data_IF_144997297922
#
_entry.id   IF_144997297922
#
_cell.length_a   1.000
_cell.length_b   1.000
_cell.length_c   1.000
_cell.angle_alpha   90.00
_cell.angle_beta   90.00
_cell.angle_gamma   90.00
#
_symmetry.space_group_name_H-M   'P 1'
#
loop_
_entity.id
_entity.type
_entity.pdbx_description
1 polymer ?
#
# COMPACT_ATOMS: atom_id res chain seq x y z
N UNK A 1 -45.85 -3.58 -19.38
CA UNK A 1 -44.72 -3.63 -18.74
C UNK A 1 -44.11 -2.23 -18.02
N UNK A 2 -44.38 -2.39 -16.14
CA UNK A 2 -43.55 -1.76 -15.37
C UNK A 2 -42.43 -1.01 -15.43
N UNK A 3 -42.94 0.15 -16.54
CA UNK A 3 -41.13 0.76 -16.64
C UNK A 3 -40.82 1.76 -15.24
N UNK A 4 -40.08 1.45 -13.97
CA UNK A 4 -40.03 2.33 -13.27
C UNK A 4 -39.08 3.24 -13.74
N UNK A 5 -39.36 4.93 -13.36
CA UNK A 5 -38.34 6.10 -13.59
C UNK A 5 -38.01 6.38 -12.64
N UNK A 6 -36.76 6.49 -12.53
CA UNK A 6 -35.75 7.39 -11.03
C UNK A 6 -35.35 8.49 -11.69
N UNK A 7 -35.89 9.41 -11.08
CA UNK A 7 -35.09 10.72 -11.12
C UNK A 7 -34.38 11.02 -9.75
N UNK A 8 -32.97 11.16 -9.85
CA UNK A 8 -32.00 12.02 -9.13
C UNK A 8 -32.19 14.07 -9.53
N UNK A 9 -32.89 14.28 -8.51
CA UNK A 9 -32.87 15.84 -8.49
C UNK A 9 -32.13 16.75 -7.54
N UNK A 10 -31.27 17.72 -7.55
CA UNK A 10 -30.91 18.89 -6.41
C UNK A 10 -31.96 19.36 -5.91
N UNK A 11 -31.74 19.53 -4.31
CA UNK A 11 -32.62 20.32 -3.83
C UNK A 11 -32.21 21.67 -4.10
N UNK A 12 -33.50 22.21 -4.67
CA UNK A 12 -33.37 23.87 -5.16
C UNK A 12 -33.80 24.60 -4.16
N UNK A 13 -32.73 25.92 -4.07
CA UNK A 13 -33.29 26.63 -3.41
C UNK A 13 -34.24 27.65 -3.40
N UNK A 14 -35.50 27.69 -2.02
CA UNK A 14 -36.35 28.03 -2.07
C UNK A 14 -36.43 30.08 -2.76
N UNK A 15 -35.67 30.09 -2.35
CA UNK A 15 -35.90 31.52 -3.01
C UNK A 15 -35.74 32.23 -4.36
N UNK A 16 -35.17 31.21 -5.15
CA UNK A 16 -35.77 31.12 -6.51
C UNK A 16 -36.92 30.61 -7.52
N UNK A 17 -36.93 31.81 -8.14
CA UNK A 17 -38.83 32.40 -8.96
C UNK A 17 -39.10 31.32 -10.29
N UNK A 18 -37.60 31.05 -10.85
CA UNK A 18 -37.48 29.91 -12.12
C UNK A 18 -36.02 29.38 -11.74
N UNK A 19 -35.92 28.28 -12.48
CA UNK A 19 -34.68 27.37 -12.22
C UNK A 19 -34.80 26.49 -13.56
N UNK A 20 -34.01 26.60 -14.04
CA UNK A 20 -33.43 25.70 -15.48
C UNK A 20 -32.81 24.71 -15.20
N UNK A 21 -32.86 23.84 -15.36
CA UNK A 21 -31.62 21.95 -15.19
C UNK A 21 -31.54 21.43 -16.75
N UNK A 22 -30.18 20.53 -15.93
CA UNK A 22 -29.55 20.26 -17.28
C UNK A 22 -29.65 18.70 -16.90
N UNK A 23 -29.65 17.94 -17.38
CA UNK A 23 -29.56 16.24 -17.03
C UNK A 23 -29.21 15.30 -17.95
N UNK A 24 -28.79 13.97 -17.62
CA UNK A 24 -28.88 12.41 -18.43
C UNK A 24 -29.84 11.89 -18.02
N UNK A 25 -29.87 10.90 -19.04
CA UNK A 25 -30.91 9.71 -19.29
C UNK A 25 -29.60 8.58 -19.22
N UNK A 26 -30.83 7.29 -18.60
CA UNK A 26 -29.37 6.07 -18.80
C UNK A 26 -30.28 5.13 -18.87
N UNK A 27 -30.39 4.36 -19.81
CA UNK A 27 -31.50 3.24 -19.66
C UNK A 27 -30.73 1.82 -18.98
N UNK A 28 -31.87 1.00 -18.35
CA UNK A 28 -30.87 -0.36 -17.70
C UNK A 28 -31.59 -1.57 -18.45
N UNK A 29 -30.90 -2.77 -18.83
CA UNK A 29 -30.92 -3.34 -19.24
C UNK A 29 -32.76 -4.32 -18.86
N UNK A 30 -33.62 -3.82 -17.58
CA UNK A 30 -34.89 -4.25 -17.15
C UNK A 30 -35.79 -3.23 -17.59
N UNK A 31 -35.48 -2.22 -19.06
CA UNK A 31 -36.27 -0.97 -19.14
C UNK A 31 -36.73 0.08 -18.36
N UNK A 32 -35.85 0.06 -17.25
CA UNK A 32 -35.96 1.13 -16.06
C UNK A 32 -34.86 2.00 -16.60
N UNK A 33 -35.68 3.27 -16.50
CA UNK A 33 -35.06 4.63 -16.79
C UNK A 33 -34.32 5.76 -15.26
N UNK A 34 -33.55 5.52 -15.65
CA UNK A 34 -32.67 6.71 -14.74
C UNK A 34 -32.42 8.03 -14.97
N UNK A 35 -33.22 9.35 -14.17
CA UNK A 35 -32.72 10.63 -15.48
C UNK A 35 -32.30 11.22 -13.79
N UNK A 36 -30.88 11.56 -14.32
CA UNK A 36 -29.52 12.36 -13.26
C UNK A 36 -29.84 13.94 -13.99
N UNK A 37 -30.19 14.36 -12.83
CA UNK A 37 -29.96 15.96 -12.86
C UNK A 37 -28.54 16.25 -12.72
N UNK A 38 -27.88 17.02 -13.45
CA UNK A 38 -26.25 17.41 -12.99
C UNK A 38 -25.85 18.86 -12.63
N UNK A 39 -26.69 19.74 -13.15
CA UNK A 39 -26.79 21.00 -13.27
C UNK A 39 -27.90 22.04 -13.51
N UNK A 40 -28.20 22.77 -12.82
CA UNK A 40 -29.28 24.15 -12.40
C UNK A 40 -28.41 25.68 -12.76
N UNK A 41 -29.36 26.21 -12.89
CA UNK A 41 -29.30 27.56 -12.69
C UNK A 41 -30.50 28.35 -12.21
N UNK A 42 -30.51 29.93 -11.95
CA UNK A 42 -31.22 30.75 -11.56
C UNK A 42 -31.61 31.95 -12.97
N UNK A 43 -30.59 31.49 -13.83
CA UNK A 43 -31.28 31.98 -15.26
C UNK A 43 -30.91 31.38 -16.42
N UNK A 44 -31.39 31.38 -17.77
CA UNK A 44 -31.33 30.72 -19.33
C UNK A 44 -30.21 30.05 -18.85
N UNK A 45 -30.25 29.12 -18.65
CA UNK A 45 -28.74 28.17 -19.38
C UNK A 45 -28.78 28.45 -21.04
N UNK A 46 -27.67 28.82 -21.27
CA UNK A 46 -27.41 28.97 -22.55
C UNK A 46 -27.29 27.26 -23.18
N UNK A 47 -28.75 27.20 -23.85
CA UNK A 47 -29.03 25.81 -24.50
C UNK A 47 -28.27 25.71 -25.41
N UNK A 48 -27.64 24.16 -25.62
CA UNK A 48 -27.60 24.05 -27.27
C UNK A 48 -28.46 24.10 -28.21
N UNK A 49 -27.95 24.48 -29.53
CA UNK A 49 -29.24 24.51 -30.78
C UNK A 49 -29.64 23.23 -30.98
N UNK A 50 -28.91 22.08 -30.64
CA UNK A 50 -29.17 20.60 -30.74
C UNK A 50 -29.12 19.42 -29.31
N UNK A 51 -30.02 19.28 -29.35
CA UNK A 51 -29.64 17.98 -27.84
C UNK A 51 -29.78 16.79 -28.45
N UNK A 52 -28.23 16.41 -27.62
CA UNK A 52 -28.13 14.79 -27.58
C UNK A 52 -29.13 13.91 -27.04
N UNK A 53 -29.01 12.44 -27.77
CA UNK A 53 -30.04 11.67 -27.36
C UNK A 53 -30.07 11.46 -26.03
N UNK A 54 -29.12 11.26 -24.99
CA UNK A 54 -29.05 11.04 -23.82
C UNK A 54 -29.11 12.21 -22.77
N UNK A 55 -29.04 13.20 -23.26
CA UNK A 55 -29.38 14.59 -22.57
C UNK A 55 -30.89 15.12 -22.24
N UNK A 56 -31.31 15.27 -21.11
CA UNK A 56 -32.55 16.20 -20.95
C UNK A 56 -32.74 16.95 -20.26
N UNK A 57 -33.01 18.00 -20.18
CA UNK A 57 -33.49 19.37 -20.18
C UNK A 57 -34.89 19.87 -19.56
N UNK A 58 -35.14 20.96 -18.46
CA UNK A 58 -36.03 20.91 -17.50
C UNK A 58 -36.14 22.62 -17.09
N UNK A 59 -37.35 22.21 -16.67
CA UNK A 59 -38.19 24.18 -15.94
C UNK A 59 -38.41 23.69 -14.59
N UNK A 60 -37.80 23.99 -13.79
CA UNK A 60 -38.65 24.50 -12.81
C UNK A 60 -39.25 25.52 -11.97
N UNK A 61 -40.99 26.11 -11.96
CA UNK A 61 -41.43 27.14 -11.75
C UNK A 61 -42.94 26.86 -11.77
N UNK A 62 -43.47 28.55 -11.31
CA UNK A 62 -44.88 28.21 -11.28
C UNK A 62 -45.48 28.28 -12.49
N UNK A 63 -44.91 28.72 -13.76
CA UNK A 63 -45.16 28.95 -15.27
C UNK A 63 -44.42 28.92 -16.14
N UNK A 64 -44.69 27.27 -17.01
CA UNK A 64 -43.67 26.96 -17.69
C UNK A 64 -44.15 27.93 -19.02
N UNK A 65 -42.32 28.27 -19.74
CA UNK A 65 -42.61 29.32 -20.50
C UNK A 65 -43.13 28.74 -21.82
N UNK A 66 -44.05 29.03 -22.82
CA UNK A 66 -44.58 28.82 -24.03
C UNK A 66 -43.40 28.21 -25.10
N UNK A 67 -42.51 29.02 -25.12
CA UNK A 67 -41.49 28.81 -26.11
C UNK A 67 -40.42 27.76 -25.28
N UNK A 68 -40.32 26.55 -24.89
CA UNK A 68 -39.74 26.44 -23.91
C UNK A 68 -40.10 24.77 -24.37
N UNK A 69 -40.73 24.24 -24.38
CA UNK A 69 -42.08 22.92 -24.21
C UNK A 69 -41.40 21.78 -25.55
N UNK A 70 -41.63 22.35 -26.44
CA UNK A 70 -41.62 22.25 -27.73
C UNK A 70 -40.10 22.01 -28.50
N UNK A 71 -39.52 22.69 -27.89
CA UNK A 71 -37.82 22.54 -28.66
C UNK A 71 -37.13 21.44 -28.49
N UNK A 72 -37.31 20.54 -27.42
CA UNK A 72 -36.64 19.24 -26.68
C UNK A 72 -37.22 17.96 -26.91
N UNK A 73 -36.62 17.08 -27.15
CA UNK A 73 -37.22 15.46 -27.35
C UNK A 73 -37.22 14.86 -26.01
N UNK A 74 -36.02 15.25 -25.67
CA UNK A 74 -36.42 15.02 -23.72
C UNK A 74 -36.33 15.95 -22.56
N UNK A 75 -37.60 16.23 -22.24
CA UNK A 75 -38.00 17.69 -21.53
C UNK A 75 -38.62 17.06 -20.41
N UNK A 76 -38.03 17.98 -19.04
CA UNK A 76 -38.87 17.45 -17.83
C UNK A 76 -39.71 19.07 -17.08
N UNK A 77 -40.41 18.82 -16.45
CA UNK A 77 -41.36 20.02 -16.39
C UNK A 77 -41.82 19.75 -14.84
N UNK A 78 -41.64 20.48 -14.03
CA UNK A 78 -41.70 20.51 -12.57
C UNK A 78 -42.15 22.08 -12.29
N UNK A 79 -43.53 21.48 -10.75
CA UNK A 79 -43.84 22.62 -10.49
C UNK A 79 -43.44 22.53 -8.73
N UNK A 80 -43.42 23.78 -8.62
CA UNK A 80 -43.13 24.33 -7.38
C UNK A 80 -43.54 25.03 -6.32
N UNK A 81 -44.22 24.33 -5.86
CA UNK A 81 -45.62 25.19 -4.57
C UNK A 81 -44.86 25.11 -2.95
N UNK A 82 -45.10 24.15 -2.65
CA UNK A 82 -45.02 23.39 -1.34
C UNK A 82 -44.53 22.12 -1.36
N UNK A 83 -44.71 21.20 -2.71
CA UNK A 83 -44.01 19.60 -2.70
C UNK A 83 -43.54 19.51 -3.99
N UNK A 84 -42.20 19.47 -4.07
CA UNK A 84 -42.10 18.83 -5.75
C UNK A 84 -43.04 18.54 -6.74
N UNK A 85 -44.18 18.67 -7.69
CA UNK A 85 -45.18 18.10 -8.75
C UNK A 85 -44.60 18.01 -9.92
N UNK A 86 -44.04 16.58 -10.48
CA UNK A 86 -44.19 16.78 -12.22
C UNK A 86 -45.01 16.80 -12.52
N UNK A 87 -45.05 17.68 -13.60
CA UNK A 87 -46.50 17.92 -14.64
C UNK A 87 -46.36 17.46 -15.51
N UNK A 88 -44.77 16.91 -16.32
CA UNK A 88 -44.80 16.75 -17.61
C UNK A 88 -43.47 16.02 -17.95
N UNK A 89 -43.47 14.99 -18.29
CA UNK A 89 -42.12 13.86 -18.53
C UNK A 89 -42.04 13.75 -19.89
N UNK A 90 -41.36 14.44 -20.69
CA UNK A 90 -40.95 14.16 -22.33
C UNK A 90 -40.11 12.82 -22.34
N UNK A 91 -40.21 11.87 -22.93
CA UNK A 91 -38.78 11.12 -23.37
C UNK A 91 -38.64 10.54 -24.43
N UNK A 92 -37.94 10.61 -25.84
CA UNK A 92 -37.77 10.35 -26.85
C UNK A 92 -38.90 11.45 -27.94
N UNK A 93 -39.36 12.27 -27.09
CA UNK A 93 -40.67 12.55 -28.04
C UNK A 93 -41.92 11.97 -27.28
N UNK A 94 -42.46 11.29 -26.76
CA UNK A 94 -43.69 10.72 -25.77
C UNK A 94 -43.91 11.10 -24.59
N UNK A 95 -45.22 11.70 -24.41
CA UNK A 95 -45.38 12.18 -22.80
C UNK A 95 -45.01 9.97 -21.55
N UNK A 96 -44.63 10.50 -20.72
CA UNK A 96 -44.89 9.14 -20.03
C UNK A 96 -45.68 9.55 -19.12
N UNK A 97 -46.50 9.25 -19.08
CA UNK A 97 -47.96 9.43 -17.66
C UNK A 97 -47.45 7.90 -17.08
N UNK A 98 -46.81 8.00 -15.71
CA UNK A 98 -46.05 7.42 -14.53
C UNK A 98 -46.39 8.59 -12.88
N UNK A 99 -47.96 7.94 -13.07
CA UNK A 99 -48.29 8.64 -11.57
C UNK A 99 -48.28 7.21 -10.78
N UNK A 100 -47.35 5.92 -10.63
CA UNK A 100 -47.72 4.63 -10.01
C UNK A 100 -46.06 4.23 -9.74
N UNK A 101 -45.57 4.44 -10.81
CA UNK A 101 -43.96 4.04 -11.27
C UNK A 101 -42.67 4.87 -10.72
N UNK A 102 -43.14 5.87 -10.43
CA UNK A 102 -42.01 7.07 -10.08
C UNK A 102 -41.35 7.20 -8.93
N UNK A 103 -39.86 7.05 -9.14
CA UNK A 103 -39.29 7.29 -7.67
C UNK A 103 -38.90 9.00 -7.65
N UNK A 104 -38.64 9.78 -6.82
CA UNK A 104 -37.97 10.96 -6.74
C UNK A 104 -36.93 11.01 -5.44
N UNK A 105 -35.82 11.03 -6.13
CA UNK A 105 -34.86 11.08 -5.16
C UNK A 105 -33.92 12.57 -5.18
N UNK A 106 -34.43 13.35 -4.03
CA UNK A 106 -33.70 14.29 -3.61
C UNK A 106 -32.33 14.26 -2.60
N UNK A 107 -31.55 15.27 -3.55
CA UNK A 107 -29.96 15.09 -3.38
C UNK A 107 -29.47 16.50 -2.83
N UNK A 108 -28.66 16.62 -1.82
CA UNK A 108 -27.90 18.15 -1.78
C UNK A 108 -27.29 18.13 -2.65
N UNK A 109 -26.78 19.12 -3.69
CA UNK A 109 -25.89 19.65 -5.08
C UNK A 109 -24.40 19.68 -4.21
N UNK A 110 -24.24 20.42 -3.32
CA UNK A 110 -23.05 21.30 -2.73
C UNK A 110 -22.42 19.70 -2.48
N UNK A 111 -22.93 19.24 -1.73
CA UNK A 111 -22.40 17.85 -1.05
C UNK A 111 -22.16 16.73 -1.63
N UNK A 112 -23.06 16.82 -2.82
CA UNK A 112 -22.66 15.77 -3.82
C UNK A 112 -21.23 16.33 -4.68
N UNK A 113 -21.65 17.35 -5.11
CA UNK A 113 -20.15 18.10 -5.95
C UNK A 113 -18.89 17.48 -5.21
N UNK A 114 -18.93 18.09 -4.40
CA UNK A 114 -17.51 18.28 -3.92
C UNK A 114 -17.17 16.53 -2.66
N UNK A 115 -17.60 16.13 -2.38
CA UNK A 115 -17.60 14.88 -2.12
C UNK A 115 -16.60 13.85 -2.89
N UNK A 116 -15.45 13.40 -2.48
CA UNK A 116 -14.59 12.33 -3.25
C UNK A 116 -14.87 11.12 -2.46
N UNK A 117 -15.65 10.64 -1.46
CA UNK A 117 -15.37 9.36 -0.73
C UNK A 117 -16.62 8.62 -1.24
N UNK A 118 -17.81 9.10 -2.33
CA UNK A 118 -18.44 7.72 -2.84
C UNK A 118 -17.84 6.87 -3.57
N UNK A 119 -17.82 5.72 -3.13
CA UNK A 119 -16.91 5.08 -3.99
C UNK A 119 -17.47 3.68 -3.99
N UNK A 120 -18.64 3.02 -3.48
CA UNK A 120 -19.62 2.29 -2.62
C UNK A 120 -19.98 1.56 -4.41
N UNK A 121 -19.72 0.13 -5.01
CA UNK A 121 -19.34 -0.63 -5.31
C UNK A 121 -21.18 -1.01 -6.09
N UNK A 122 -21.85 -1.37 -4.41
CA UNK A 122 -23.25 -1.74 -4.32
C UNK A 122 -23.99 -1.11 -4.94
N UNK A 123 -24.27 0.16 -5.35
CA UNK A 123 -25.29 1.56 -5.79
C UNK A 123 -24.43 1.99 -7.06
N UNK A 124 -24.63 1.40 -8.39
CA UNK A 124 -24.00 1.64 -9.54
C UNK A 124 -24.43 3.42 -9.86
N UNK A 125 -25.51 3.71 -9.70
CA UNK A 125 -26.44 4.63 -9.84
C UNK A 125 -25.88 6.42 -9.34
N UNK A 126 -25.54 6.19 -8.13
CA UNK A 126 -24.79 7.48 -6.80
C UNK A 126 -23.54 7.30 -8.24
N UNK A 127 -22.50 6.58 -7.61
CA UNK A 127 -21.25 6.91 -8.42
C UNK A 127 -21.53 7.25 -10.04
N UNK A 128 -22.44 6.99 -10.75
CA UNK A 128 -22.37 7.39 -11.99
C UNK A 128 -22.98 8.90 -12.15
N UNK A 129 -24.05 9.37 -10.78
CA UNK A 129 -23.93 10.66 -10.61
C UNK A 129 -22.85 11.48 -10.48
N UNK A 130 -22.42 11.11 -9.34
CA UNK A 130 -20.96 12.14 -9.19
C UNK A 130 -20.21 11.70 -10.21
N UNK A 131 -19.61 10.83 -11.06
CA UNK A 131 -18.87 10.49 -12.20
C UNK A 131 -19.17 11.74 -13.47
N UNK A 132 -20.59 11.79 -13.28
CA UNK A 132 -21.33 12.95 -14.32
C UNK A 132 -21.13 14.37 -14.04
N UNK A 133 -21.32 14.55 -12.92
CA UNK A 133 -21.16 15.93 -11.79
C UNK A 133 -19.82 16.18 -12.11
N UNK A 134 -18.52 15.52 -12.13
CA UNK A 134 -17.47 15.89 -12.19
C UNK A 134 -16.78 15.92 -13.48
N UNK A 135 -17.39 15.09 -14.26
CA UNK A 135 -17.21 15.13 -16.11
C UNK A 135 -17.85 16.74 -16.58
N UNK A 136 -18.60 16.84 -15.90
CA UNK A 136 -19.34 18.72 -16.72
C UNK A 136 -18.59 19.56 -15.65
N UNK A 137 -17.78 19.53 -14.82
CA UNK A 137 -16.62 20.14 -13.88
C UNK A 137 -14.94 20.13 -14.74
N UNK A 138 -15.28 18.84 -15.33
CA UNK A 138 -13.69 19.01 -15.80
C UNK A 138 -12.91 18.03 -15.11
N UNK A 139 -13.18 17.20 -14.21
CA UNK A 139 -12.43 16.61 -12.93
C UNK A 139 -12.10 15.22 -13.93
N UNK A 140 -11.72 14.72 -14.90
CA UNK A 140 -11.27 13.64 -15.24
C UNK A 140 -10.90 12.19 -14.14
N UNK A 141 -11.04 11.37 -13.61
CA UNK A 141 -10.38 10.30 -12.70
C UNK A 141 -10.08 9.55 -13.66
N UNK A 142 -8.71 9.48 -14.18
CA UNK A 142 -7.63 8.53 -14.21
C UNK A 142 -6.96 7.95 -13.28
N UNK A 143 -6.94 6.79 -13.03
CA UNK A 143 -6.00 6.05 -12.13
C UNK A 143 -5.21 6.27 -13.06
N UNK A 144 -3.96 6.92 -13.25
CA UNK A 144 -2.68 6.39 -14.09
C UNK A 144 -1.79 5.73 -13.05
N UNK A 145 -1.64 4.69 -12.77
CA UNK A 145 -0.25 3.93 -12.77
C UNK A 145 0.47 2.67 -12.52
N UNK A 146 0.31 2.02 -13.60
CA UNK A 146 0.99 0.44 -13.40
C UNK A 146 2.22 0.75 -13.37
N UNK A 147 3.00 0.69 -12.18
CA UNK A 147 4.13 1.13 -11.68
C UNK A 147 4.85 -0.36 -11.89
N UNK A 148 6.14 -0.58 -12.81
CA UNK A 148 7.07 -1.93 -12.72
C UNK A 148 7.64 -1.48 -11.96
N UNK A 149 8.89 -2.91 -10.76
CA UNK A 149 9.42 -2.92 -9.57
C UNK A 149 10.67 -2.72 -10.62
N UNK A 150 11.39 -1.77 -10.49
CA UNK A 150 12.79 -2.58 -10.41
C UNK A 150 13.75 -3.18 -9.52
N UNK A 151 13.76 -4.26 -9.88
CA UNK A 151 14.44 -4.99 -9.07
C UNK A 151 15.84 -4.97 -8.84
N UNK A 152 16.84 -4.07 -10.08
CA UNK A 152 18.20 -4.00 -9.40
C UNK A 152 18.63 -2.81 -8.36
N UNK A 153 17.42 -2.94 -7.56
CA UNK A 153 18.50 -1.98 -6.40
C UNK A 153 17.51 -2.15 -4.93
N UNK A 154 17.38 -4.17 -4.74
CA UNK A 154 16.97 -4.27 -4.05
C UNK A 154 17.52 -4.39 -2.32
N UNK A 155 19.05 -4.36 -2.77
CA UNK A 155 19.64 -4.37 -1.72
C UNK A 155 19.77 -3.34 -0.70
N UNK A 156 19.71 -1.90 -1.45
CA UNK A 156 19.48 -0.96 -0.17
C UNK A 156 18.39 -0.02 0.02
N UNK A 157 17.98 -0.05 1.44
CA UNK A 157 16.66 0.75 1.44
C UNK A 157 16.76 2.18 1.20
N UNK A 158 17.92 2.96 1.29
CA UNK A 158 18.18 4.12 1.04
C UNK A 158 18.16 4.50 -0.55
N UNK A 159 18.38 3.58 -1.40
CA UNK A 159 18.24 4.09 -2.56
C UNK A 159 16.95 3.48 -3.14
N UNK A 160 16.58 2.54 -2.60
CA UNK A 160 14.93 2.35 -3.00
C UNK A 160 13.56 3.32 -2.24
N UNK A 161 14.37 4.06 -1.58
CA UNK A 161 13.67 5.54 -1.11
C UNK A 161 13.85 6.14 -1.63
N UNK A 162 14.99 6.98 -2.04
CA UNK A 162 15.27 7.76 -3.20
C UNK A 162 14.14 7.47 -4.55
N UNK A 163 14.22 6.51 -4.82
CA UNK A 163 13.92 5.80 -6.47
C UNK A 163 12.14 6.14 -6.16
N UNK A 164 11.47 5.90 -5.11
CA UNK A 164 10.08 5.82 -4.67
C UNK A 164 9.55 7.44 -4.61
N UNK A 165 9.89 7.84 -3.43
CA UNK A 165 9.91 9.38 -2.75
C UNK A 165 9.84 9.83 -4.64
N UNK A 166 10.93 9.76 -5.14
CA UNK A 166 10.84 10.93 -6.35
C UNK A 166 9.74 10.43 -7.65
N UNK A 167 9.24 9.37 -7.29
CA UNK A 167 7.84 8.75 -8.42
C UNK A 167 6.88 9.51 -7.59
N UNK A 168 7.26 9.13 -6.25
CA UNK A 168 5.58 9.89 -5.92
C UNK A 168 5.93 11.37 -6.07
N UNK A 169 6.73 12.37 -6.08
CA UNK A 169 6.93 13.24 -6.59
C UNK A 169 6.33 13.29 -7.54
N UNK A 170 6.88 12.73 -8.63
CA UNK A 170 6.37 12.93 -10.40
C UNK A 170 5.31 12.48 -10.14
N UNK A 171 4.53 11.89 -9.81
CA UNK A 171 3.07 11.43 -9.42
C UNK A 171 2.37 12.59 -9.07
N UNK A 172 2.59 13.30 -7.92
CA UNK A 172 2.41 14.60 -7.15
C UNK A 172 1.54 16.07 -8.32
N UNK A 173 3.29 16.07 -8.66
CA UNK A 173 3.27 17.35 -9.49
C UNK A 173 2.42 16.78 -10.95
N UNK A 174 2.63 15.48 -11.22
CA UNK A 174 1.49 15.42 -12.53
C UNK A 174 0.25 15.94 -12.45
N UNK A 175 -0.09 15.37 -11.35
CA UNK A 175 -1.53 15.10 -10.74
C UNK A 175 -2.38 16.56 -10.10
N UNK A 176 -1.42 17.35 -9.81
CA UNK A 176 -1.59 18.86 -9.59
C UNK A 176 -1.95 19.62 -10.60
N UNK A 177 -0.79 19.24 -11.54
CA UNK A 177 -0.82 20.08 -12.73
C UNK A 177 -1.87 19.42 -13.98
N UNK A 178 -2.65 18.59 -13.79
CA UNK A 178 -3.96 17.95 -14.57
C UNK A 178 -5.10 18.36 -13.94
N UNK A 179 -5.30 19.00 -12.60
CA UNK A 179 -6.44 18.65 -12.08
C UNK A 179 -6.87 20.15 -11.55
N UNK A 180 -6.09 21.00 -11.35
CA UNK A 180 -5.86 22.45 -10.78
C UNK A 180 -6.42 22.75 -9.36
N UNK A 181 -6.35 21.54 -8.90
CA UNK A 181 -7.26 21.33 -7.46
C UNK A 181 -6.54 20.56 -6.65
N UNK A 182 -6.41 20.31 -5.07
CA UNK A 182 -6.27 19.39 -4.52
C UNK A 182 -7.02 18.65 -4.20
N UNK A 183 -7.09 17.28 -5.19
CA UNK A 183 -7.69 16.21 -4.43
C UNK A 183 -7.35 15.84 -2.82
N UNK A 184 -8.25 14.91 -2.32
CA UNK A 184 -7.99 14.05 -0.85
C UNK A 184 -6.70 13.56 -0.65
N UNK A 185 -6.57 12.29 -1.73
CA UNK A 185 -5.13 11.66 -1.91
C UNK A 185 -3.90 12.40 -1.49
N UNK A 186 -3.93 13.48 -2.97
CA UNK A 186 -3.07 14.59 -2.96
C UNK A 186 -2.91 14.76 -1.56
N UNK A 187 -3.73 15.30 -1.03
CA UNK A 187 -3.58 16.10 0.37
C UNK A 187 -2.55 15.59 1.39
N UNK A 188 -3.43 14.46 1.32
CA UNK A 188 -2.78 13.15 2.41
C UNK A 188 -1.50 13.17 2.33
N UNK A 189 -1.18 13.15 0.99
CA UNK A 189 0.59 13.06 0.89
C UNK A 189 1.64 14.24 1.07
N UNK A 190 0.91 15.13 0.62
CA UNK A 190 1.63 16.52 1.39
C UNK A 190 1.57 16.48 2.34
N UNK A 191 0.47 16.31 3.41
CA UNK A 191 0.34 16.35 4.97
C UNK A 191 1.55 15.61 5.01
N UNK A 192 1.52 14.33 4.92
CA UNK A 192 2.80 13.10 5.15
C UNK A 192 3.80 13.56 4.99
N UNK A 193 4.31 14.12 3.64
CA UNK A 193 5.70 15.04 3.49
C UNK A 193 6.37 15.97 4.48
N UNK A 194 4.97 16.92 4.59
CA UNK A 194 5.61 18.09 5.59
C UNK A 194 5.80 17.09 7.46
N UNK A 195 5.05 16.15 7.68
CA UNK A 195 5.24 16.09 8.76
C UNK A 195 6.11 15.13 8.72
N UNK A 196 7.27 14.67 8.10
CA UNK A 196 8.32 13.85 7.81
C UNK A 196 9.20 14.46 7.72
N UNK A 197 9.08 15.98 7.25
CA UNK A 197 9.91 16.74 7.45
C UNK A 197 10.38 17.26 9.04
N UNK A 198 9.18 17.22 9.50
CA UNK A 198 9.34 17.76 10.87
C UNK A 198 9.80 17.06 12.22
N UNK A 199 9.30 15.78 11.56
CA UNK A 199 9.78 14.61 12.73
C UNK A 199 11.37 14.30 12.20
N UNK A 200 11.88 14.43 11.09
CA UNK A 200 13.42 14.58 10.60
C UNK A 200 14.11 15.53 11.63
N UNK A 201 13.65 16.91 11.28
CA UNK A 201 14.47 17.75 12.02
C UNK A 201 14.02 17.40 13.50
N UNK A 202 13.37 17.48 13.81
CA UNK A 202 13.25 17.53 15.49
C UNK A 202 14.01 15.67 15.73
N UNK A 203 13.98 14.91 15.19
CA UNK A 203 15.18 14.03 15.42
C UNK A 203 16.51 14.16 15.22
N UNK A 204 16.92 15.22 13.83
CA UNK A 204 18.02 15.67 14.08
C UNK A 204 18.72 16.96 14.99
N UNK A 205 17.62 17.74 15.70
CA UNK A 205 17.95 18.38 16.56
C UNK A 205 18.49 17.50 17.94
N UNK A 206 17.42 16.25 18.15
CA UNK A 206 17.88 15.01 19.15
C UNK A 206 19.57 14.66 19.04
N UNK A 207 20.14 14.62 17.87
CA UNK A 207 21.08 14.05 17.61
C UNK A 207 22.30 14.76 17.43
N UNK A 208 22.06 16.27 17.76
CA UNK A 208 22.75 16.86 17.11
C UNK A 208 23.97 17.55 18.53
N UNK A 209 23.56 16.80 19.57
CA UNK A 209 24.31 17.16 20.76
C UNK A 209 25.74 15.90 19.88
N UNK A 210 27.11 16.96 20.83
CA UNK A 210 27.98 16.59 20.09
C UNK A 210 28.45 15.33 19.16
N UNK A 211 28.70 15.65 18.08
CA UNK A 211 28.65 14.97 17.25
C UNK A 211 29.73 13.45 17.27
N UNK A 212 31.18 13.99 17.99
CA UNK A 212 31.97 13.76 18.57
C UNK A 212 31.75 12.80 19.62
N UNK A 213 30.99 12.95 20.48
CA UNK A 213 30.73 11.91 21.63
C UNK A 213 29.64 10.84 21.24
N UNK A 214 28.60 11.25 19.94
CA UNK A 214 28.01 10.16 19.14
C UNK A 214 28.81 9.06 18.42
N UNK A 215 29.88 9.66 18.00
CA UNK A 215 30.59 8.84 16.86
C UNK A 215 31.37 8.15 17.93
N UNK A 216 31.99 8.40 19.27
CA UNK A 216 32.47 7.67 20.45
C UNK A 216 30.95 6.41 20.71
N UNK A 217 30.08 6.85 21.53
CA UNK A 217 29.53 6.22 21.94
C UNK A 217 28.64 5.20 20.67
N UNK A 218 28.98 5.12 19.56
CA UNK A 218 29.02 4.29 18.26
C UNK A 218 29.49 3.48 18.31
N UNK A 219 31.07 3.55 18.18
CA UNK A 219 32.37 2.84 18.30
C UNK A 219 31.98 1.87 19.35
N UNK A 220 32.02 2.64 20.50
CA UNK A 220 31.91 2.16 21.68
C UNK A 220 30.71 0.66 22.07
N UNK A 221 29.59 0.69 21.27
CA UNK A 221 28.53 0.50 21.22
C UNK A 221 28.78 -0.82 19.87
N UNK A 222 29.24 -0.68 19.18
CA UNK A 222 30.07 -1.66 17.89
C UNK A 222 31.47 -2.41 18.53
N UNK A 223 32.39 -2.04 19.27
CA UNK A 223 33.32 -2.62 19.98
C UNK A 223 32.84 -3.73 20.95
N UNK A 224 31.55 -3.04 21.82
CA UNK A 224 31.01 -4.38 22.59
C UNK A 224 30.34 -5.20 22.08
N UNK A 225 29.67 -5.39 20.65
CA UNK A 225 28.90 -6.19 20.18
C UNK A 225 29.93 -7.17 19.54
N UNK A 226 31.07 -6.80 19.05
CA UNK A 226 32.24 -7.35 18.52
C UNK A 226 32.82 -8.42 19.55
N UNK A 227 32.89 -7.86 21.10
CA UNK A 227 33.51 -8.28 22.14
C UNK A 227 32.09 -9.31 22.50
N UNK A 228 31.22 -9.68 22.19
CA UNK A 228 30.21 -10.30 22.92
C UNK A 228 30.03 -11.29 21.71
N UNK A 229 30.11 -11.14 20.88
CA UNK A 229 30.70 -11.93 19.70
C UNK A 229 31.91 -13.09 19.32
N UNK A 230 32.97 -12.28 19.87
CA UNK A 230 33.80 -13.22 20.69
C UNK A 230 33.35 -14.26 21.83
N UNK A 231 32.77 -13.37 22.49
CA UNK A 231 32.66 -14.51 24.14
C UNK A 231 31.25 -15.72 23.64
N UNK A 232 30.92 -14.76 22.53
CA UNK A 232 30.00 -16.37 22.14
C UNK A 232 30.56 -16.90 21.13
N UNK A 233 31.25 -17.06 19.98
CA UNK A 233 32.36 -18.11 19.93
C UNK A 233 33.22 -18.88 20.71
N UNK A 234 33.87 -18.23 21.43
CA UNK A 234 34.38 -18.91 22.43
C UNK A 234 33.71 -20.08 23.42
N UNK A 235 32.36 -19.60 23.81
CA UNK A 235 31.39 -20.20 24.42
C UNK A 235 31.18 -21.61 23.63
N UNK A 236 31.07 -21.40 22.14
CA UNK A 236 30.87 -22.45 21.24
C UNK A 236 31.97 -23.19 21.09
N UNK A 237 32.96 -22.86 21.13
CA UNK A 237 34.19 -23.76 20.65
C UNK A 237 34.42 -24.58 22.01
N UNK A 238 33.53 -24.74 23.62
CA UNK A 238 33.90 -24.67 24.54
C UNK A 238 32.76 -26.23 24.49
N UNK A 239 31.63 -26.35 25.54
CA UNK A 239 30.65 -27.20 25.64
C UNK A 239 29.59 -26.98 26.04
N UNK A 240 28.99 -26.35 24.64
CA UNK A 240 27.59 -25.24 24.84
C UNK A 240 26.41 -26.05 25.27
N UNK A 241 25.68 -25.72 25.71
CA UNK A 241 24.44 -26.39 26.27
C UNK A 241 24.30 -27.68 26.83
N UNK A 242 25.80 -28.39 27.50
CA UNK A 242 26.44 -29.54 27.48
C UNK A 242 26.76 -30.57 26.75
N UNK A 243 26.60 -29.99 24.63
CA UNK A 243 26.46 -30.65 24.09
C UNK A 243 28.33 -31.47 23.86
N UNK A 244 28.12 -32.37 23.67
CA UNK A 244 29.34 -33.00 23.25
C UNK A 244 29.59 -32.83 21.87
N UNK A 245 30.55 -31.73 21.42
CA UNK A 245 30.83 -31.80 19.82
C UNK A 245 31.99 -32.09 19.30
N UNK A 246 32.24 -32.53 18.62
CA UNK A 246 33.48 -32.60 17.99
C UNK A 246 34.43 -32.08 18.37
N UNK A 247 35.81 -31.67 19.28
CA UNK A 247 36.60 -31.26 19.43
C UNK A 247 37.39 -30.32 18.36
N UNK A 248 38.10 -31.04 17.43
CA UNK A 248 38.74 -31.02 16.65
C UNK A 248 38.26 -30.06 15.04
N UNK A 249 37.18 -30.11 14.95
CA UNK A 249 36.42 -29.77 14.15
C UNK A 249 35.76 -28.49 14.84
N UNK A 250 35.15 -28.50 15.84
CA UNK A 250 34.38 -27.22 16.85
C UNK A 250 35.85 -25.93 17.08
N UNK A 251 36.87 -26.55 17.45
CA UNK A 251 37.93 -25.67 17.25
C UNK A 251 38.53 -25.21 16.14
N UNK A 252 38.69 -25.64 14.90
CA UNK A 252 38.69 -25.00 13.89
C UNK A 252 37.92 -24.28 13.04
N UNK A 253 36.43 -24.55 13.40
CA UNK A 253 35.21 -23.80 13.07
C UNK A 253 34.92 -22.28 13.86
N UNK A 254 35.43 -22.53 15.25
CA UNK A 254 35.66 -21.48 15.88
C UNK A 254 36.53 -20.40 15.71
N UNK A 255 37.93 -20.82 15.21
CA UNK A 255 39.03 -20.10 14.72
C UNK A 255 38.73 -19.38 13.56
N UNK A 256 38.31 -19.85 12.61
CA UNK A 256 37.56 -19.90 11.63
C UNK A 256 37.20 -18.37 11.41
N UNK A 257 35.48 -18.64 12.30
CA UNK A 257 34.73 -17.81 12.40
C UNK A 257 35.21 -16.51 13.33
N UNK A 258 35.88 -16.52 14.33
CA UNK A 258 36.76 -16.03 15.37
C UNK A 258 37.71 -14.88 14.04
N UNK A 259 38.62 -15.56 13.16
CA UNK A 259 39.28 -14.90 12.12
C UNK A 259 38.01 -13.39 11.40
N UNK A 260 36.98 -14.16 11.14
CA UNK A 260 36.20 -12.60 10.10
C UNK A 260 35.47 -11.91 11.27
N UNK A 261 35.41 -12.43 12.71
CA UNK A 261 35.15 -10.90 13.35
C UNK A 261 36.45 -10.37 13.67
N UNK A 262 37.54 -10.42 13.56
CA UNK A 262 38.55 -10.20 13.62
C UNK A 262 39.28 -9.01 12.38
N UNK A 263 39.12 -9.99 11.41
CA UNK A 263 38.73 -8.70 10.31
C UNK A 263 37.91 -7.68 10.30
N UNK A 264 36.81 -8.11 10.85
CA UNK A 264 35.53 -6.81 11.32
C UNK A 264 35.99 -5.67 11.97
N UNK A 265 36.47 -6.44 13.13
CA UNK A 265 37.06 -5.28 14.10
C UNK A 265 38.35 -4.65 12.95
N UNK A 266 39.44 -4.92 12.27
CA UNK A 266 40.26 -4.04 11.89
C UNK A 266 39.68 -3.24 11.19
N UNK A 267 39.20 -3.41 10.04
CA UNK A 267 37.55 -2.68 8.89
C UNK A 267 37.05 -1.62 10.10
N UNK A 268 36.86 -1.91 11.16
CA UNK A 268 35.86 -0.96 11.95
C UNK A 268 36.79 0.28 13.09
N UNK A 269 37.82 -0.54 13.20
CA UNK A 269 39.06 0.32 13.29
C UNK A 269 39.91 1.37 11.99
N UNK A 270 39.93 0.89 10.95
CA UNK A 270 40.40 2.14 10.01
C UNK A 270 39.04 2.57 9.40
N UNK A 271 37.70 2.51 9.48
CA UNK A 271 36.80 2.67 9.28
C UNK A 271 36.17 4.14 10.31
N UNK A 272 36.55 3.93 11.85
CA UNK A 272 36.34 4.76 12.77
C UNK A 272 36.50 6.18 12.69
N UNK A 273 38.01 6.17 12.23
CA UNK A 273 38.42 8.03 11.74
C UNK A 273 37.65 8.91 10.82
N UNK A 274 36.82 7.84 10.38
CA UNK A 274 36.15 8.46 8.87
C UNK A 274 34.50 8.14 9.46
N UNK A 275 34.02 7.98 10.30
CA UNK A 275 32.41 8.15 11.05
C UNK A 275 31.95 9.33 11.16
N UNK A 276 32.83 10.26 11.56
CA UNK A 276 32.15 11.52 11.24
C UNK A 276 31.49 12.17 10.04
N UNK A 277 32.31 11.67 9.29
CA UNK A 277 31.99 12.26 7.75
C UNK A 277 30.49 11.51 7.09
N UNK A 278 30.46 9.89 7.25
CA UNK A 278 29.02 9.36 7.45
C UNK A 278 28.50 10.26 8.71
N UNK A 279 28.26 10.69 9.11
CA UNK A 279 27.51 11.29 10.57
C UNK A 279 27.32 12.65 9.73
N UNK A 280 28.30 14.03 9.20
CA UNK A 280 27.74 14.58 8.35
C UNK A 280 26.86 14.12 7.04
N UNK A 281 26.97 13.55 6.36
CA UNK A 281 26.55 12.82 5.08
C UNK A 281 25.05 12.73 6.01
N UNK A 282 24.95 11.82 6.91
CA UNK A 282 23.52 11.25 7.75
C UNK A 282 22.90 12.81 8.00
N UNK A 283 23.42 13.81 8.52
CA UNK A 283 23.05 14.99 9.25
C UNK A 283 22.61 15.93 7.59
N UNK A 284 22.89 15.94 6.50
CA UNK A 284 22.42 16.91 5.63
C UNK A 284 21.48 16.26 4.93
N UNK A 285 21.28 14.71 4.56
CA UNK A 285 20.12 14.29 4.03
C UNK A 285 19.28 13.81 5.26
N UNK A 286 19.56 13.98 6.10
CA UNK A 286 18.08 14.08 7.57
C UNK A 286 17.16 15.21 7.30
N UNK A 287 17.59 16.31 6.66
CA UNK A 287 16.80 17.35 6.35
C UNK A 287 15.80 17.17 5.78
N UNK A 288 15.68 16.09 4.88
CA UNK A 288 14.87 15.67 3.81
C UNK A 288 13.48 15.05 4.44
N UNK A 289 14.17 14.74 5.73
CA UNK A 289 12.95 13.91 6.45
C UNK A 289 13.30 12.69 6.94
N UNK A 290 12.47 12.43 8.39
CA UNK A 290 12.68 11.29 9.05
C UNK A 290 12.67 9.86 8.69
N UNK A 291 11.88 9.63 7.48
CA UNK A 291 11.84 8.26 6.64
C UNK A 291 13.39 8.25 5.69
N UNK A 292 14.05 9.52 5.11
CA UNK A 292 14.93 9.12 5.01
C UNK A 292 16.18 8.70 5.77
N UNK A 293 16.52 9.73 6.78
CA UNK A 293 17.16 8.61 8.27
C UNK A 293 16.77 7.38 8.31
N UNK A 294 15.37 7.49 8.79
CA UNK A 294 15.53 5.83 8.55
C UNK A 294 15.59 4.91 7.98
N UNK A 295 15.51 5.43 6.60
CA UNK A 295 16.34 4.33 5.50
C UNK A 295 18.31 4.05 5.49
N UNK A 296 18.83 5.21 6.03
CA UNK A 296 19.99 4.97 6.03
C UNK A 296 20.57 4.37 7.05
N UNK A 297 19.84 4.54 8.21
CA UNK A 297 19.95 3.31 9.59
C UNK A 297 19.94 2.25 9.30
N UNK A 298 18.76 1.96 8.66
CA UNK A 298 18.64 0.69 8.34
C UNK A 298 19.90 0.17 7.17
N UNK A 299 20.43 0.59 6.60
CA UNK A 299 21.70 0.42 5.84
C UNK A 299 22.71 0.47 6.05
N UNK A 300 23.32 1.17 7.45
CA UNK A 300 24.06 1.02 8.74
C UNK A 300 24.23 -0.06 9.02
N UNK A 301 22.72 -0.41 9.65
CA UNK A 301 22.74 -2.28 10.52
C UNK A 301 23.07 -3.27 9.58
N UNK A 302 22.67 -2.85 7.98
CA UNK A 302 23.23 -4.05 7.11
C UNK A 302 24.57 -4.13 7.12
N UNK A 303 25.58 -3.10 6.90
CA UNK A 303 26.61 -2.93 6.81
C UNK A 303 27.61 -3.30 8.49
N UNK A 304 26.65 -2.92 9.39
CA UNK A 304 27.26 -3.25 10.82
C UNK A 304 26.99 -4.73 11.09
N UNK A 305 25.71 -5.72 10.37
CA UNK A 305 25.88 -7.35 10.88
C UNK A 305 26.22 -7.84 9.32
N UNK A 306 26.91 -6.88 8.60
CA UNK A 306 27.54 -7.70 6.94
C UNK A 306 29.03 -9.33 7.65
N UNK A 307 29.46 -8.83 8.94
CA UNK A 307 30.66 -9.94 9.29
C UNK A 307 29.69 -11.29 9.84
N UNK A 308 28.49 -11.38 10.33
CA UNK A 308 27.79 -12.42 10.68
C UNK A 308 27.10 -12.91 10.25
N UNK A 309 26.61 -12.23 8.67
CA UNK A 309 25.71 -12.53 7.14
C UNK A 309 26.68 -13.57 6.43
N UNK A 310 28.00 -12.98 6.96
CA UNK A 310 29.12 -13.82 5.96
C UNK A 310 29.33 -15.06 6.68
N UNK A 311 28.88 -15.11 7.90
CA UNK A 311 29.72 -16.49 8.97
C UNK A 311 28.26 -17.26 8.72
N UNK A 312 27.11 -16.70 8.79
CA UNK A 312 25.30 -17.17 8.56
C UNK A 312 25.57 -17.87 7.30
N UNK A 313 26.23 -17.38 5.67
CA UNK A 313 26.63 -18.28 5.15
C UNK A 313 27.03 -19.13 4.73
N UNK A 314 28.59 -19.39 5.19
CA UNK A 314 29.45 -20.35 5.68
C UNK A 314 28.86 -21.26 6.34
N UNK A 315 28.12 -21.00 7.80
CA UNK A 315 27.65 -22.11 8.32
C UNK A 315 25.85 -22.33 7.44
N UNK A 316 25.64 -21.81 6.73
CA UNK A 316 24.30 -22.65 6.07
C UNK A 316 24.63 -23.04 4.50
N UNK A 317 25.85 -23.31 4.09
CA UNK A 317 26.40 -23.53 3.05
C UNK A 317 26.87 -25.35 3.45
N UNK A 318 27.76 -24.89 4.55
CA UNK A 318 28.55 -25.97 5.31
C UNK A 318 27.37 -27.22 5.99
N UNK A 319 26.37 -27.08 6.49
CA UNK A 319 24.98 -27.16 6.59
C UNK A 319 24.10 -27.87 6.26
N UNK A 320 24.15 -27.39 4.98
CA UNK A 320 23.56 -27.92 3.60
C UNK A 320 24.58 -28.88 3.09
N UNK A 321 25.68 -28.92 2.67
CA UNK A 321 26.77 -29.91 2.46
C UNK A 321 26.83 -31.23 3.17
N UNK A 322 26.39 -30.79 4.44
CA UNK A 322 26.41 -32.51 5.44
C UNK A 322 24.92 -32.85 5.34
N UNK A 323 23.85 -31.87 5.06
CA UNK A 323 22.39 -32.91 4.79
C UNK A 323 22.52 -33.37 3.69
N UNK A 324 22.97 -32.93 2.20
CA UNK A 324 22.65 -33.33 1.04
C UNK A 324 23.76 -34.44 1.35
N UNK A 325 24.88 -34.41 1.51
CA UNK A 325 26.07 -35.53 1.93
C UNK A 325 25.21 -37.28 2.49
N UNK A 326 24.33 -36.57 3.73
CA UNK A 326 23.73 -37.65 4.13
C UNK A 326 23.03 -38.59 4.00
N UNK A 327 21.92 -37.18 3.35
CA UNK A 327 20.84 -38.34 2.37
C UNK A 327 21.46 -38.62 1.16
N UNK A 328 22.66 -38.06 0.80
CA UNK A 328 23.04 -38.62 -0.62
C UNK A 328 23.79 -40.35 -0.37
N UNK A 329 24.64 -40.71 0.99
CA UNK A 329 24.69 -41.77 1.48
C UNK A 329 23.95 -43.23 1.90
N UNK A 330 22.85 -42.09 2.67
CA UNK A 330 21.58 -42.83 2.81
C UNK A 330 20.99 -43.73 1.42
N UNK A 331 21.00 -43.07 0.41
CA UNK A 331 20.57 -43.50 -0.63
C UNK A 331 21.62 -44.74 -1.31
N UNK A 332 22.75 -44.43 -0.85
CA UNK A 332 23.62 -45.46 -1.09
C UNK A 332 23.46 -46.58 -0.70
N UNK A 333 23.53 -46.44 0.85
CA UNK A 333 22.90 -47.77 1.54
C UNK A 333 21.67 -48.62 0.91
N UNK A 334 20.61 -47.89 -0.06
CA UNK A 334 19.41 -48.51 -0.16
C UNK A 334 19.72 -48.98 -1.44
N UNK A 335 20.82 -48.71 -1.92
CA UNK A 335 20.89 -49.17 -3.85
C UNK A 335 20.58 -48.13 -4.61
N UNK A 336 20.57 -46.60 -4.46
CA UNK A 336 19.91 -45.79 -5.01
C UNK A 336 20.74 -44.89 -5.03
N UNK A 337 20.81 -44.23 -6.57
CA UNK A 337 21.45 -42.81 -6.74
C UNK A 337 20.82 -41.61 -7.50
N UNK A 338 21.22 -40.48 -7.55
CA UNK A 338 20.72 -39.49 -8.10
C UNK A 338 21.58 -38.92 -9.46
N UNK A 339 20.13 -39.40 -10.26
CA UNK A 339 20.70 -38.94 -11.79
C UNK A 339 19.84 -37.39 -12.37
N UNK A 340 21.12 -36.32 -12.25
CA UNK A 340 21.17 -35.54 -12.79
C UNK A 340 20.33 -35.45 -14.50
N UNK A 341 20.53 -36.27 -15.09
CA UNK A 341 20.27 -36.30 -16.73
C UNK A 341 18.41 -36.69 -16.56
N UNK A 342 18.39 -37.56 -15.74
CA UNK A 342 17.04 -37.79 -15.66
C UNK A 342 16.12 -36.96 -14.57
N UNK A 343 16.58 -36.27 -13.67
CA UNK A 343 15.93 -35.86 -12.46
C UNK A 343 15.41 -36.43 -11.73
N UNK A 344 15.83 -37.77 -11.45
CA UNK A 344 15.47 -38.75 -10.63
C UNK A 344 16.25 -39.78 -10.08
N UNK A 345 15.87 -40.66 -9.32
CA UNK A 345 16.21 -41.95 -8.36
C UNK A 345 16.40 -43.26 -9.16
N UNK A 346 17.82 -43.79 -9.25
CA UNK A 346 17.57 -44.62 -10.52
C UNK A 346 18.28 -45.81 -9.33
N UNK A 347 17.92 -46.80 -9.51
CA UNK A 347 18.41 -48.44 -8.65
C UNK A 347 20.07 -48.40 -8.93
N UNK A 348 21.06 -48.94 -8.37
CA UNK A 348 22.70 -49.00 -8.53
C UNK A 348 22.77 -50.08 -7.80
N UNK A 349 23.75 -50.72 -8.40
CA UNK A 349 23.90 -52.04 -7.78
C UNK A 349 25.38 -51.98 -6.67
N UNK A 350 26.00 -51.85 -5.97
CA UNK A 350 27.24 -51.03 -5.12
C UNK A 350 27.76 -52.48 -4.33
N UNK A 351 29.27 -52.34 -4.83
CA UNK A 351 30.09 -52.77 -3.93
C UNK A 351 30.29 -53.03 -2.76
N UNK A 352 30.38 -54.18 -1.82
CA UNK A 352 31.07 -54.22 -0.23
C UNK A 352 32.41 -53.02 0.13
N UNK A 353 32.81 -52.83 -0.85
CA UNK A 353 33.76 -52.36 -0.78
C UNK A 353 33.20 -50.74 -0.75
N UNK A 354 32.59 -50.30 -1.39
CA UNK A 354 31.65 -48.93 -1.83
C UNK A 354 30.78 -48.61 -0.71
N UNK A 355 30.39 -49.75 -0.30
CA UNK A 355 29.25 -49.69 1.16
C UNK A 355 30.56 -49.16 2.26
N UNK A 356 31.03 -49.86 2.22
CA UNK A 356 32.22 -49.62 3.38
C UNK A 356 32.48 -48.55 3.40
N UNK A 357 32.93 -47.68 2.43
CA UNK A 357 33.60 -46.59 2.16
C UNK A 357 32.60 -45.77 2.90
N UNK A 358 31.17 -45.41 2.21
CA UNK A 358 30.08 -44.99 2.51
C UNK A 358 29.73 -44.65 4.26
N UNK A 359 30.25 -45.84 4.56
CA UNK A 359 29.62 -45.93 6.00
C UNK A 359 30.69 -45.34 7.23
N UNK A 360 31.88 -45.51 6.40
CA UNK A 360 33.02 -44.42 6.84
C UNK A 360 32.35 -43.37 7.11
N UNK A 361 32.21 -42.70 5.48
CA UNK A 361 32.11 -41.00 5.31
C UNK A 361 30.77 -41.23 6.17
N UNK A 362 29.53 -41.44 6.39
CA UNK A 362 27.98 -41.36 6.81
C UNK A 362 28.49 -41.20 8.31
N UNK A 363 29.51 -41.74 8.99
CA UNK A 363 29.30 -42.10 10.21
C UNK A 363 30.37 -40.98 10.46
N UNK A 364 31.58 -40.30 9.76
CA UNK A 364 32.09 -38.83 9.89
C UNK A 364 31.04 -37.64 9.52
N UNK A 365 30.74 -37.22 9.03
CA UNK A 365 29.47 -36.82 8.63
C UNK A 365 28.50 -36.31 9.58
N UNK A 366 27.84 -37.48 9.93
CA UNK A 366 27.02 -37.84 11.18
C UNK A 366 27.60 -37.28 12.43
N UNK A 367 28.51 -37.69 12.72
CA UNK A 367 29.18 -37.32 14.06
C UNK A 367 29.79 -35.68 14.23
N UNK A 368 30.08 -35.59 13.15
CA UNK A 368 30.39 -33.39 12.94
C UNK A 368 28.86 -32.76 12.92
N UNK A 369 27.98 -33.23 12.29
CA UNK A 369 26.93 -32.88 11.90
C UNK A 369 26.45 -31.90 13.20
N UNK A 370 26.14 -32.22 14.57
CA UNK A 370 25.81 -31.55 15.48
C UNK A 370 26.72 -30.16 15.67
N UNK A 371 27.89 -30.17 15.44
CA UNK A 371 28.74 -29.01 15.51
C UNK A 371 28.00 -27.64 14.64
N UNK A 372 28.33 -28.22 13.77
CA UNK A 372 27.64 -27.66 12.35
C UNK A 372 26.49 -26.97 12.44
N UNK A 373 25.26 -27.73 13.06
CA UNK A 373 23.67 -27.63 13.24
C UNK A 373 24.11 -26.28 14.42
N UNK A 374 24.91 -27.04 15.52
CA UNK A 374 24.83 -25.59 16.32
C UNK A 374 25.11 -24.28 15.75
N UNK A 375 26.45 -23.99 15.03
CA UNK A 375 27.07 -22.54 14.13
C UNK A 375 25.76 -21.88 13.68
N UNK A 376 25.13 -23.43 12.77
CA UNK A 376 23.89 -22.51 11.74
C UNK A 376 22.63 -22.25 12.17
N UNK A 377 22.65 -22.84 13.86
CA UNK A 377 20.94 -22.20 14.04
C UNK A 377 21.43 -20.55 14.63
N UNK A 378 22.37 -20.36 15.51
CA UNK A 378 23.09 -19.23 16.02
C UNK A 378 23.42 -18.25 15.10
N UNK A 379 23.80 -18.61 14.14
CA UNK A 379 23.72 -17.19 13.09
C UNK A 379 22.96 -17.17 11.98
N UNK A 380 21.63 -17.88 11.74
CA UNK A 380 20.42 -18.21 11.45
C UNK A 380 19.48 -16.94 12.33
N UNK A 381 19.80 -17.18 13.85
CA UNK A 381 19.19 -16.45 14.76
C UNK A 381 19.56 -14.86 14.30
N UNK A 382 20.67 -14.86 14.60
CA UNK A 382 21.55 -13.20 14.02
C UNK A 382 20.81 -12.95 13.08
N UNK A 383 20.85 -13.46 11.75
CA UNK A 383 20.40 -12.87 10.14
C UNK A 383 18.68 -12.70 10.52
N UNK A 384 18.02 -13.67 10.81
CA UNK A 384 16.16 -13.56 11.26
C UNK A 384 16.30 -12.01 12.17
N UNK A 385 17.49 -11.72 13.31
CA UNK A 385 17.16 -11.02 13.92
C UNK A 385 17.01 -9.72 12.77
N UNK A 386 18.22 -9.53 12.63
CA UNK A 386 18.96 -8.15 11.61
C UNK A 386 17.28 -8.07 10.58
N UNK A 387 16.91 -9.23 9.64
CA UNK A 387 15.53 -8.70 8.99
C UNK A 387 14.52 -8.43 9.28
N UNK A 388 14.57 -8.60 10.61
CA UNK A 388 13.03 -8.17 11.34
C UNK A 388 13.35 -6.52 11.70
N UNK A 389 14.92 -6.36 12.37
CA UNK A 389 14.90 -4.89 12.56
C UNK A 389 14.54 -4.07 11.04
N UNK A 390 15.75 -4.61 10.03
CA UNK A 390 15.20 -3.98 8.83
C UNK A 390 13.76 -3.84 8.66
N UNK A 391 13.17 -5.04 8.74
CA UNK A 391 11.33 -5.06 8.04
C UNK A 391 10.84 -4.14 8.93
N UNK A 392 10.74 -3.99 10.44
CA UNK A 392 10.14 -2.93 10.97
C UNK A 392 10.83 -1.27 11.09
N UNK A 393 11.70 -1.20 10.35
CA UNK A 393 12.18 0.19 10.36
C UNK A 393 11.49 0.40 8.82
N UNK A 394 11.29 -0.20 7.71
CA UNK A 394 10.82 -0.27 6.26
C UNK A 394 9.25 -0.19 6.51
N UNK A 395 8.67 -0.75 7.68
CA UNK A 395 7.10 -0.43 8.11
C UNK A 395 7.13 0.97 8.73
N UNK A 396 7.97 1.64 9.45
CA UNK A 396 7.88 2.67 9.79
C UNK A 396 7.67 3.88 8.77
N UNK A 397 8.95 3.63 7.97
CA UNK A 397 8.55 4.28 6.51
C UNK A 397 7.48 4.46 5.64
N UNK A 398 6.86 3.64 5.56
CA UNK A 398 5.76 2.95 4.78
C UNK A 398 4.56 4.02 5.64
N UNK A 399 4.39 3.16 6.97
CA UNK A 399 3.75 4.44 8.15
C UNK A 399 3.42 5.45 7.79
N UNK A 400 4.74 6.56 7.45
CA UNK A 400 4.54 7.91 7.65
C UNK A 400 3.86 8.37 5.94
N UNK A 401 4.60 7.71 5.46
CA UNK A 401 3.70 8.33 4.17
C UNK A 401 2.43 7.93 3.60
N UNK A 402 2.07 6.85 4.38
CA UNK A 402 0.33 6.53 4.30
C UNK A 402 -0.01 7.10 5.20
N UNK A 403 0.24 8.12 6.20
CA UNK A 403 -0.37 9.01 7.11
C UNK A 403 -1.32 9.39 6.66
N UNK A 404 -2.80 9.27 7.16
CA UNK A 404 -3.96 9.56 6.74
C UNK A 404 -4.56 11.87 7.26
N UNK A 405 -3.17 12.28 7.83
CA UNK A 405 -3.77 13.08 8.55
C UNK A 405 -4.78 14.26 7.35
N UNK A 406 -3.97 14.68 6.43
CA UNK A 406 -5.36 15.20 5.68
C UNK A 406 -6.84 15.28 5.99
N UNK A 407 -6.99 13.65 5.32
CA UNK A 407 -8.46 13.10 5.94
C UNK A 407 -8.87 13.44 7.37
N UNK A 408 -7.48 13.22 8.17
CA UNK A 408 -8.65 12.96 9.70
C UNK A 408 -8.46 14.19 9.81
N UNK A 409 -7.84 15.66 9.23
CA UNK A 409 -8.32 16.95 9.65
C UNK A 409 -9.41 17.42 9.22
N UNK A 410 -9.48 16.69 7.18
CA UNK A 410 -10.76 16.94 6.72
C UNK A 410 -11.93 16.28 7.56
N UNK A 411 -12.20 14.98 8.35
CA UNK A 411 -12.86 14.45 8.66
C UNK A 411 -13.21 15.43 10.67
N UNK A 412 -12.57 15.83 11.08
CA UNK A 412 -12.43 16.45 12.28
C UNK A 412 -13.15 18.04 11.96
N UNK A 413 -13.39 18.61 10.83
CA UNK A 413 -13.71 19.99 10.66
C UNK A 413 -15.07 19.78 9.45
N UNK A 414 -15.41 18.76 9.72
CA UNK A 414 -16.61 18.09 9.27
C UNK A 414 -16.79 18.85 7.59
N UNK A 415 -15.53 18.33 6.55
CA UNK A 415 -15.93 18.59 5.54
C UNK A 415 -16.21 17.91 4.48
N UNK A 416 -17.20 18.34 3.28
CA UNK A 416 -17.99 18.13 2.65
C UNK A 416 -17.38 16.73 1.60
N UNK A 417 -15.65 17.13 1.27
CA UNK A 417 -14.90 16.05 0.72
C UNK A 417 -15.17 14.95 1.40
N UNK A 418 -14.99 14.13 2.52
CA UNK A 418 -14.95 13.10 3.27
C UNK A 418 -16.24 12.38 3.29
N UNK A 419 -17.28 12.85 3.31
CA UNK A 419 -18.52 12.86 3.11
C UNK A 419 -19.18 11.74 1.97
N UNK A 420 -19.54 10.64 2.44
CA UNK A 420 -19.41 9.59 1.57
C UNK A 420 -20.57 8.08 1.36
N UNK A 421 -21.27 7.87 2.75
CA UNK A 421 -22.00 7.61 3.51
C UNK A 421 -23.29 7.42 2.98
N UNK A 422 -24.94 6.89 2.23
CA UNK A 422 -25.30 7.79 1.57
C UNK A 422 -26.62 6.87 2.63
N UNK A 423 -27.36 8.17 3.40
CA UNK A 423 -28.65 7.64 3.93
C UNK A 423 -29.97 7.89 3.14
N UNK A 424 -30.55 7.15 2.85
CA UNK A 424 -32.04 7.45 2.09
C UNK A 424 -33.38 7.18 3.45
N UNK A 425 -33.89 8.62 3.55
CA UNK A 425 -34.97 8.67 4.12
C UNK A 425 -35.89 8.74 3.37
N UNK A 426 -37.21 8.21 3.96
CA UNK A 426 -38.40 8.28 2.79
C UNK A 426 -39.12 9.69 3.74
N UNK A 427 -39.59 10.41 2.86
CA UNK A 427 -40.25 11.67 3.28
C UNK A 427 -41.77 11.40 3.06
N UNK A 428 -42.37 10.60 2.20
CA UNK A 428 -44.14 10.34 1.77
C UNK A 428 -43.80 9.22 0.98
N UNK A 429 -44.70 8.42 1.73
CA UNK A 429 -45.71 7.07 0.91
C UNK A 429 -47.27 7.37 1.49
N UNK A 430 -47.50 7.91 0.06
CA UNK A 430 -48.87 8.35 -0.13
C UNK A 430 -49.30 7.33 -1.18
N UNK A 431 -50.94 6.31 -1.06
CA UNK A 431 -50.91 5.15 -1.87
C UNK A 431 -50.86 5.68 -3.61
N UNK A 432 -51.12 7.32 -3.59
CA UNK A 432 -51.08 7.66 -5.05
C UNK A 432 -50.44 8.89 -5.74
N UNK A 433 -49.01 9.08 -4.86
CA UNK A 433 -47.92 9.92 -4.98
C UNK A 433 -46.90 9.37 -5.18
N UNK A 434 -46.08 10.08 -6.13
CA UNK A 434 -44.47 9.81 -5.97
C UNK A 434 -43.92 9.57 -4.90
N UNK A 435 -42.76 8.27 -5.34
CA UNK A 435 -42.03 8.10 -3.78
C UNK A 435 -40.99 8.73 -3.75
N UNK A 436 -40.96 9.69 -2.76
CA UNK A 436 -39.89 10.79 -2.34
C UNK A 436 -38.93 10.46 -1.82
N UNK A 437 -37.71 10.31 -1.84
CA UNK A 437 -36.56 9.91 -0.99
C UNK A 437 -35.58 11.28 -0.94
N UNK A 438 -35.56 11.78 0.44
CA UNK A 438 -34.58 12.25 1.14
C UNK A 438 -33.16 11.52 0.78
N UNK A 439 -32.17 11.95 0.58
CA UNK A 439 -30.28 11.28 0.12
C UNK A 439 -29.55 12.37 1.28
N UNK A 440 -29.33 11.97 2.41
CA UNK A 440 -28.30 12.69 3.25
C UNK A 440 -27.19 12.16 2.75
N UNK A 441 -25.87 12.65 3.24
CA UNK A 441 -24.45 12.38 3.04
C UNK A 441 -24.17 12.22 4.43
N UNK A 442 -23.38 11.33 5.03
CA UNK A 442 -23.22 10.82 5.59
C UNK A 442 -21.61 10.69 6.02
N UNK A 443 -20.48 11.05 6.75
CA UNK A 443 -19.21 10.81 7.11
C UNK A 443 -18.95 9.32 7.43
N UNK A 444 -18.44 8.81 5.95
CA UNK A 444 -17.80 7.18 6.07
C UNK A 444 -16.60 7.47 7.43
N UNK A 445 -16.56 5.81 7.88
CA UNK A 445 -15.58 6.06 9.00
C UNK A 445 -13.78 6.25 8.82
N UNK A 446 -12.84 6.49 9.82
CA UNK A 446 -11.79 6.82 9.27
C UNK A 446 -11.04 5.48 8.41
N UNK A 447 -11.29 4.61 8.96
CA UNK A 447 -10.50 3.30 8.32
C UNK A 447 -11.06 2.87 6.75
N UNK A 448 -12.24 3.17 6.74
CA UNK A 448 -12.63 3.09 5.22
C UNK A 448 -12.62 4.22 4.39
N UNK A 449 -12.17 5.37 5.60
CA UNK A 449 -11.72 7.01 4.43
C UNK A 449 -10.00 6.38 3.95
N UNK A 450 -9.18 5.44 4.81
CA UNK A 450 -7.73 5.35 4.60
C UNK A 450 -7.60 4.47 3.61
N UNK A 451 -8.76 3.47 3.36
CA UNK A 451 -8.25 2.34 2.21
C UNK A 451 -8.57 3.45 0.92
N UNK A 452 -9.62 4.07 0.66
CA UNK A 452 -10.44 5.12 -0.60
C UNK A 452 -9.33 6.23 -0.98
N UNK A 453 -8.60 6.61 0.26
CA UNK A 453 -6.99 8.28 -0.01
C UNK A 453 -6.27 7.53 0.11
N UNK A 454 -5.65 6.49 0.10
CA UNK A 454 -4.46 5.54 0.50
C UNK A 454 -3.55 5.93 -1.03
N UNK A 455 -2.18 6.86 -0.49
CA UNK A 455 -1.62 7.53 -1.96
C UNK A 455 -0.70 6.00 -2.43
N UNK A 456 -0.22 6.17 -3.52
CA UNK A 456 0.49 4.91 -4.33
C UNK A 456 1.79 4.56 -4.04
N UNK A 457 1.54 4.36 -2.69
CA UNK A 457 2.84 3.86 -1.35
C UNK A 457 3.38 2.16 -1.67
N UNK A 458 4.31 2.25 -2.67
CA UNK A 458 5.01 1.08 -2.43
C UNK A 458 5.89 0.64 -0.99
N UNK A 459 5.42 -0.44 -0.73
CA UNK A 459 6.12 -1.42 0.22
C UNK A 459 7.39 -1.80 0.15
N UNK A 460 8.32 -1.19 0.65
CA UNK A 460 9.82 -1.37 1.05
C UNK A 460 10.35 -2.43 1.58
N UNK A 461 11.00 -3.24 0.61
CA UNK A 461 11.18 -4.48 1.49
C UNK A 461 10.19 -5.91 1.55
N UNK A 462 9.32 -6.18 1.06
CA UNK A 462 8.61 -6.86 0.96
C UNK A 462 9.02 -9.03 1.83
N UNK A 463 9.14 -8.92 2.96
CA UNK A 463 9.74 -10.06 3.42
C UNK A 463 8.42 -11.48 3.22
N UNK A 464 8.91 -11.91 2.85
CA UNK A 464 8.48 -13.73 2.16
C UNK A 464 8.63 -14.00 3.47
N UNK A 465 7.79 -13.65 4.47
CA UNK A 465 7.78 -14.56 5.96
C UNK A 465 7.62 -16.29 5.87
N UNK A 466 6.75 -16.89 5.25
CA UNK A 466 6.39 -18.58 5.00
C UNK A 466 7.64 -19.04 3.91
N UNK A 467 8.28 -17.74 3.28
CA UNK A 467 9.13 -18.84 2.35
C UNK A 467 10.37 -18.53 3.13
N UNK A 468 10.22 -17.78 4.09
CA UNK A 468 11.76 -17.87 4.74
C UNK A 468 11.92 -19.41 6.11
N UNK A 469 10.61 -19.31 6.22
CA UNK A 469 10.95 -20.48 7.46
C UNK A 469 11.39 -21.79 6.93
N UNK A 470 10.85 -21.93 5.78
CA UNK A 470 10.78 -23.26 4.75
C UNK A 470 12.41 -23.36 4.71
N UNK A 471 12.72 -21.56 3.82
CA UNK A 471 14.37 -21.96 3.49
C UNK A 471 15.62 -22.10 5.09
N UNK A 472 14.60 -21.51 6.23
CA UNK A 472 16.00 -21.73 7.72
C UNK A 472 15.67 -23.67 7.78
N UNK A 473 14.45 -24.30 7.40
CA UNK A 473 14.64 -25.56 7.95
C UNK A 473 14.93 -26.46 6.40
N UNK A 474 15.39 -25.93 5.52
CA UNK A 474 15.47 -26.74 4.17
C UNK A 474 17.31 -26.73 4.42
N UNK A 475 17.89 -25.41 5.03
CA UNK A 475 19.45 -24.99 5.24
C UNK A 475 19.44 -24.25 3.79
N UNK A 476 18.30 -24.03 3.03
CA UNK A 476 18.36 -22.91 1.66
C UNK A 476 18.89 -21.49 2.67
N UNK A 477 19.62 -20.58 1.86
CA UNK A 477 20.31 -19.26 2.02
C UNK A 477 19.23 -18.42 2.19
N UNK A 478 19.38 -17.33 2.65
CA UNK A 478 18.22 -16.42 3.31
C UNK A 478 18.59 -14.87 2.57
N UNK A 479 18.11 -14.34 1.51
CA UNK A 479 19.07 -13.43 0.82
C UNK A 479 18.08 -12.08 1.12
#
# INVERSE_FOLDING_TARGET
MSSTVRILIPIFPLDSKEIFFKGYITTSNDNNVTIYITKYANSDIVWPAKQRENEIYGYCGEYLPKKVSNRFSNFLDIEQNTTLKINKIQLNGKQVITTTSCILMLYDYNSIKDSQAITDSKNSYFTKLVNLIQEEHGLVNKDDTNISNQQWLASSMFLQHICNYWRLLRWLISTLRRDKKVAVKQGNLILAIVMDIILGYIALQWLSQDKRDISIGLMGVLEKLINSLYSLLKWLMGAPVGLKLNNAFNKMLGKYFSYHVQLWWLFLDVSGEKLYIILDIYHYIGYLGFTFQTAIVSDLICIATFHSYCIYVYAARLFNIQISGLIALLRLFVGRKYNPLRGGIDSCEYTNQELFVGTVAFTILLLLLPTTTLYYIVFTVFRVLSLIVQHLLAKIIYAIQTSPLYVVTLWVINSPKVIGKILIEVINQEENSPLVLRIQLLKKSIPALLKIFKPPVHILNKVEWGNLLSNVLVGKQIV
#
